data_IF_341489443161
#
_entry.id   IF_341489443161
#
_cell.length_a   1.000
_cell.length_b   1.000
_cell.length_c   1.000
_cell.angle_alpha   90.00
_cell.angle_beta   90.00
_cell.angle_gamma   90.00
#
_symmetry.space_group_name_H-M   'P 1'
#
loop_
_entity.id
_entity.type
_entity.pdbx_description
1 polymer ?
#
# COMPACT_ATOMS: atom_id res chain seq x y z
N UNK A 1 -34.78 12.65 36.75
CA UNK A 1 -33.70 13.29 36.10
C UNK A 1 -32.09 12.47 35.76
N UNK A 2 -32.80 11.18 36.37
CA UNK A 2 -31.87 9.64 36.47
C UNK A 2 -31.68 9.53 35.10
N UNK A 3 -33.09 9.09 34.39
CA UNK A 3 -32.77 8.62 33.18
C UNK A 3 -32.20 9.18 32.27
N UNK A 4 -32.58 10.60 31.94
CA UNK A 4 -32.03 11.68 30.98
C UNK A 4 -30.48 11.27 30.90
N UNK A 5 -29.81 11.30 32.17
CA UNK A 5 -28.28 11.11 32.53
C UNK A 5 -27.62 9.63 32.11
N UNK A 6 -28.44 8.52 31.92
CA UNK A 6 -28.09 7.18 31.64
C UNK A 6 -28.34 7.50 30.22
N UNK A 7 -29.29 8.16 29.60
CA UNK A 7 -29.80 8.06 28.25
C UNK A 7 -28.60 9.15 27.29
N UNK A 8 -27.49 9.91 27.82
CA UNK A 8 -26.71 11.15 27.64
C UNK A 8 -25.52 10.61 27.63
N UNK A 9 -25.07 9.08 28.63
CA UNK A 9 -24.35 8.31 29.43
C UNK A 9 -24.17 7.28 27.85
N UNK A 10 -24.99 6.67 27.64
CA UNK A 10 -25.05 5.46 26.31
C UNK A 10 -25.25 6.47 25.45
N UNK A 11 -25.47 7.36 24.96
CA UNK A 11 -24.94 8.28 23.70
C UNK A 11 -24.06 8.40 23.78
N UNK A 12 -23.05 9.14 24.16
CA UNK A 12 -21.37 8.96 24.31
C UNK A 12 -20.66 7.51 24.04
N UNK A 13 -21.17 6.98 24.76
CA UNK A 13 -20.80 5.03 24.71
C UNK A 13 -20.82 4.71 23.37
N UNK A 14 -22.10 4.74 22.81
CA UNK A 14 -22.56 4.48 21.24
C UNK A 14 -21.66 5.05 20.64
N UNK A 15 -21.48 6.81 20.51
CA UNK A 15 -20.52 7.32 19.71
C UNK A 15 -19.13 6.96 19.88
N UNK A 16 -18.69 6.38 20.90
CA UNK A 16 -17.32 6.12 21.29
C UNK A 16 -17.11 4.71 20.39
N UNK A 17 -17.77 3.92 20.95
CA UNK A 17 -17.82 2.23 20.30
C UNK A 17 -18.07 2.74 18.34
N UNK A 18 -19.10 3.40 17.91
CA UNK A 18 -18.80 3.87 16.24
C UNK A 18 -17.63 4.44 16.13
N UNK A 19 -17.08 5.39 16.76
CA UNK A 19 -15.83 5.34 16.28
C UNK A 19 -14.54 4.56 16.32
N UNK A 20 -14.35 3.62 17.34
CA UNK A 20 -13.58 2.83 17.36
C UNK A 20 -14.14 1.51 16.27
N UNK A 21 -15.01 1.24 16.18
CA UNK A 21 -15.38 0.74 14.58
C UNK A 21 -15.34 0.69 13.41
N UNK A 22 -15.68 2.28 13.21
CA UNK A 22 -15.07 2.62 12.39
C UNK A 22 -13.36 2.90 11.60
N UNK A 23 -12.63 3.04 12.92
CA UNK A 23 -11.27 2.79 12.82
C UNK A 23 -10.88 1.40 12.36
N UNK A 24 -11.43 0.70 13.08
CA UNK A 24 -11.79 -1.11 12.90
C UNK A 24 -11.90 -1.23 11.29
N UNK A 25 -12.50 -1.07 10.87
CA UNK A 25 -13.81 -0.86 9.26
C UNK A 25 -12.40 -0.61 8.57
N UNK A 26 -11.73 0.74 8.85
CA UNK A 26 -10.66 1.06 8.08
C UNK A 26 -9.22 0.30 7.67
N UNK A 27 -8.75 0.13 9.09
CA UNK A 27 -7.37 -1.37 8.89
C UNK A 27 -8.17 -2.35 7.85
N UNK A 28 -9.31 -2.62 7.99
CA UNK A 28 -9.75 -3.91 7.61
C UNK A 28 -9.85 -4.08 5.99
N UNK A 29 -10.46 -3.05 5.69
CA UNK A 29 -10.42 -2.17 4.07
C UNK A 29 -9.17 -2.19 3.70
N UNK A 30 -7.99 -1.75 4.35
CA UNK A 30 -6.96 -1.42 4.19
C UNK A 30 -6.12 -2.66 3.75
N UNK A 31 -6.11 -3.81 4.80
CA UNK A 31 -5.64 -5.13 4.49
C UNK A 31 -6.74 -6.23 3.76
N UNK A 32 -7.56 -5.30 2.79
CA UNK A 32 -8.33 -6.66 1.96
C UNK A 32 -8.16 -5.75 0.70
N UNK A 33 -8.07 -4.77 0.64
CA UNK A 33 -6.95 -3.91 -0.38
C UNK A 33 -5.65 -4.97 -0.70
N UNK A 34 -4.69 -5.18 0.05
CA UNK A 34 -3.48 -5.44 0.20
C UNK A 34 -3.49 -6.80 0.09
N UNK A 35 -3.99 -7.62 0.50
CA UNK A 35 -4.81 -9.03 -0.21
C UNK A 35 -5.31 -9.20 -1.79
N UNK A 36 -6.02 -8.56 -1.99
CA UNK A 36 -6.45 -8.53 -3.32
C UNK A 36 -5.58 -7.93 -4.02
N UNK A 37 -4.72 -6.79 -3.86
CA UNK A 37 -3.14 -6.78 -4.99
C UNK A 37 -2.26 -8.10 -4.60
N UNK A 38 -2.05 -8.91 -3.72
CA UNK A 38 -1.74 -9.95 -3.47
C UNK A 38 -2.02 -11.21 -4.29
N UNK A 39 -3.09 -11.73 -4.17
CA UNK A 39 -4.16 -12.26 -4.85
C UNK A 39 -3.82 -12.13 -6.87
N UNK A 40 -3.98 -10.46 -7.28
CA UNK A 40 -3.87 -10.33 -8.15
C UNK A 40 -2.49 -10.52 -9.17
N UNK A 41 -1.23 -10.58 -8.08
CA UNK A 41 0.26 -10.39 -8.19
C UNK A 41 0.31 -11.77 -8.46
N UNK A 42 -0.11 -12.85 -7.70
CA UNK A 42 -0.06 -14.30 -7.55
C UNK A 42 -0.28 -14.66 -9.42
N UNK A 43 -1.50 -14.12 -9.79
CA UNK A 43 -2.27 -14.58 -10.94
C UNK A 43 -0.87 -14.65 -12.17
N UNK A 44 -0.69 -13.05 -11.84
CA UNK A 44 1.01 -12.56 -12.87
C UNK A 44 2.05 -13.39 -12.84
N UNK A 45 2.59 -13.85 -11.58
CA UNK A 45 3.94 -14.26 -11.42
C UNK A 45 3.61 -15.93 -12.05
N UNK A 46 1.94 -16.47 -11.86
CA UNK A 46 1.76 -17.57 -12.66
C UNK A 46 2.09 -17.71 -13.89
N UNK A 47 1.48 -16.11 -14.23
CA UNK A 47 1.31 -16.65 -15.79
C UNK A 47 2.91 -16.28 -16.35
N UNK A 48 4.02 -15.50 -15.71
CA UNK A 48 5.32 -15.27 -15.90
C UNK A 48 6.09 -16.82 -15.95
N UNK A 49 5.19 -17.40 -15.35
CA UNK A 49 6.03 -18.88 -14.63
C UNK A 49 5.70 -19.96 -15.89
N UNK A 50 4.99 -19.53 -17.00
CA UNK A 50 4.45 -20.05 -18.00
C UNK A 50 5.39 -19.62 -19.37
N UNK A 51 5.35 -17.89 -19.15
CA UNK A 51 5.95 -17.97 -20.15
C UNK A 51 7.48 -17.93 -20.52
N UNK A 52 8.21 -17.78 -19.20
CA UNK A 52 9.65 -18.22 -18.67
C UNK A 52 9.66 -19.78 -19.18
N UNK A 53 8.90 -20.80 -18.94
CA UNK A 53 9.17 -22.35 -19.05
C UNK A 53 8.86 -22.33 -20.82
N UNK A 54 7.73 -21.36 -21.48
CA UNK A 54 8.05 -21.64 -23.18
C UNK A 54 9.35 -20.75 -23.47
N UNK A 55 10.00 -19.73 -22.88
CA UNK A 55 10.75 -19.20 -23.30
C UNK A 55 12.18 -20.15 -23.38
N UNK A 56 12.35 -20.70 -22.03
CA UNK A 56 13.58 -22.17 -22.15
C UNK A 56 13.45 -23.33 -22.92
N UNK A 57 12.18 -23.77 -23.27
CA UNK A 57 11.50 -24.70 -24.52
C UNK A 57 12.13 -24.22 -25.84
N UNK A 58 11.65 -22.93 -25.82
CA UNK A 58 11.98 -22.60 -27.26
C UNK A 58 13.41 -22.02 -27.70
N UNK A 59 14.45 -21.92 -26.75
CA UNK A 59 15.60 -21.34 -26.63
C UNK A 59 16.24 -22.44 -27.33
N UNK A 60 15.98 -23.66 -26.47
CA UNK A 60 16.63 -24.82 -26.34
C UNK A 60 16.30 -25.53 -27.74
N UNK A 61 15.04 -25.10 -28.70
CA UNK A 61 14.42 -25.82 -29.71
C UNK A 61 15.79 -25.03 -30.70
N UNK A 62 16.62 -23.87 -30.23
CA UNK A 62 17.16 -23.52 -31.16
C UNK A 62 16.27 -22.16 -32.58
N UNK A 63 15.35 -22.21 -32.12
CA UNK A 63 13.86 -21.48 -33.28
C UNK A 63 13.88 -20.55 -32.80
N UNK A 64 14.66 -19.53 -33.57
CA UNK A 64 14.74 -18.22 -33.64
C UNK A 64 13.15 -17.24 -33.84
N UNK A 65 12.24 -17.95 -34.38
CA UNK A 65 11.03 -17.75 -34.73
C UNK A 65 9.78 -17.89 -33.56
N UNK A 66 10.24 -18.66 -32.61
CA UNK A 66 9.71 -18.86 -31.40
C UNK A 66 10.04 -18.38 -30.64
N UNK A 67 11.44 -18.17 -30.17
CA UNK A 67 11.80 -17.25 -29.40
C UNK A 67 11.27 -15.86 -29.04
N UNK A 68 11.69 -15.39 -30.26
CA UNK A 68 10.72 -14.02 -31.02
C UNK A 68 9.08 -13.61 -30.05
N UNK A 69 8.41 -14.93 -30.51
CA UNK A 69 7.25 -14.60 -30.47
C UNK A 69 7.06 -14.95 -28.73
N UNK A 70 7.86 -15.91 -28.32
CA UNK A 70 7.70 -15.88 -26.59
C UNK A 70 8.34 -14.63 -25.90
N UNK A 71 8.95 -13.81 -26.56
CA UNK A 71 10.15 -12.88 -26.10
C UNK A 71 8.92 -11.42 -26.19
N UNK A 72 8.32 -11.63 -27.70
CA UNK A 72 7.24 -10.60 -27.41
C UNK A 72 5.61 -10.58 -26.30
N UNK A 73 5.56 -12.20 -26.02
CA UNK A 73 4.77 -12.16 -24.68
C UNK A 73 5.71 -11.83 -23.81
N UNK A 74 6.61 -11.93 -23.28
CA UNK A 74 7.18 -11.91 -21.98
C UNK A 74 7.44 -10.00 -22.08
N UNK A 75 7.79 -9.20 -22.98
CA UNK A 75 7.65 -8.15 -22.94
C UNK A 75 6.11 -7.37 -22.40
N UNK A 76 5.12 -8.02 -23.20
CA UNK A 76 3.68 -7.77 -23.11
C UNK A 76 3.27 -8.02 -21.35
N UNK A 77 4.02 -8.77 -21.03
CA UNK A 77 3.47 -9.52 -19.43
C UNK A 77 4.39 -8.77 -18.23
N UNK A 78 5.58 -7.91 -18.95
CA UNK A 78 6.15 -7.03 -18.01
C UNK A 78 5.59 -6.22 -17.99
N UNK A 79 4.96 -5.49 -19.07
CA UNK A 79 4.82 -4.07 -19.37
C UNK A 79 3.35 -4.16 -18.56
N UNK A 80 2.71 -5.03 -18.57
CA UNK A 80 1.43 -5.14 -17.71
C UNK A 80 1.55 -5.19 -16.03
N UNK A 81 2.88 -5.41 -15.83
CA UNK A 81 3.31 -6.34 -14.56
C UNK A 81 3.39 -4.69 -13.99
N UNK A 82 4.39 -3.59 -14.59
CA UNK A 82 4.93 -2.70 -14.54
C UNK A 82 3.75 -1.56 -14.20
N UNK A 83 3.12 -1.57 -14.98
CA UNK A 83 1.62 -0.41 -15.10
C UNK A 83 0.71 -0.48 -14.32
N UNK A 84 0.59 -1.66 -13.38
CA UNK A 84 -0.12 -2.51 -12.36
C UNK A 84 0.99 -2.64 -11.03
N UNK A 85 1.79 -2.30 -10.98
CA UNK A 85 2.54 -2.09 -9.76
C UNK A 85 2.63 -0.66 -9.43
N UNK A 86 2.61 0.69 -10.71
CA UNK A 86 2.40 1.73 -10.52
C UNK A 86 1.45 2.11 -10.29
N UNK A 87 0.32 1.77 -10.68
CA UNK A 87 -1.15 1.86 -10.38
C UNK A 87 -1.21 1.75 -8.98
N UNK A 88 -0.86 0.76 -8.28
CA UNK A 88 -0.99 0.10 -6.90
C UNK A 88 -0.05 0.82 -5.96
N UNK A 89 1.12 1.34 -6.76
CA UNK A 89 1.35 2.31 -5.37
C UNK A 89 0.85 3.41 -5.49
N UNK A 90 0.73 4.33 -6.84
CA UNK A 90 -0.24 5.40 -6.80
C UNK A 90 -1.71 5.43 -5.75
N UNK A 91 -2.49 4.10 -6.23
CA UNK A 91 -4.05 3.83 -4.86
C UNK A 91 -3.26 3.97 -3.50
N UNK A 92 -2.04 3.34 -3.28
CA UNK A 92 -2.42 2.93 -2.05
C UNK A 92 -1.02 4.04 -1.22
N UNK A 93 -0.51 4.48 -2.07
CA UNK A 93 -0.15 6.07 -1.52
C UNK A 93 -1.26 7.47 -0.83
N UNK A 94 -2.39 7.00 -2.23
CA UNK A 94 -3.29 7.64 -1.44
C UNK A 94 -4.46 6.97 -0.55
N UNK A 95 -4.49 5.89 -0.33
CA UNK A 95 -5.61 4.89 1.10
C UNK A 95 -4.62 5.64 2.07
N UNK A 96 -3.12 5.47 2.14
CA UNK A 96 -2.53 6.12 3.38
C UNK A 96 -2.95 7.80 3.67
N UNK A 97 -3.67 8.32 3.29
CA UNK A 97 -4.20 9.42 3.63
C UNK A 97 -5.69 9.11 4.03
N UNK A 98 -6.15 8.19 3.83
CA UNK A 98 -7.42 7.74 4.39
C UNK A 98 -7.81 7.08 5.59
N UNK A 99 -6.62 6.60 5.95
CA UNK A 99 -6.66 5.99 7.08
C UNK A 99 -6.73 7.32 8.15
N UNK A 100 -7.59 7.51 8.87
CA UNK A 100 -7.69 8.87 10.07
C UNK A 100 -6.17 8.61 10.67
N UNK A 101 -5.25 10.27 9.80
CA UNK A 101 -4.11 10.10 10.10
C UNK A 101 -4.29 10.88 11.94
N UNK A 102 -5.33 11.20 12.35
CA UNK A 102 -5.57 12.43 13.53
C UNK A 102 -4.37 11.88 14.77
N UNK A 103 -4.25 10.73 15.26
CA UNK A 103 -2.35 10.00 15.75
C UNK A 103 -1.29 9.73 15.35
N UNK A 104 -1.21 9.76 14.15
CA UNK A 104 -0.25 8.82 13.51
C UNK A 104 0.69 10.62 12.55
N UNK A 105 -0.42 11.44 12.24
CA UNK A 105 0.49 12.78 11.21
C UNK A 105 0.76 13.44 12.51
N UNK A 106 -0.06 13.57 13.75
CA UNK A 106 0.03 14.42 14.47
C UNK A 106 1.47 14.51 15.15
N UNK A 107 2.30 12.70 15.65
CA UNK A 107 3.10 12.22 15.77
C UNK A 107 4.53 12.41 14.58
N UNK A 108 4.24 11.90 13.57
CA UNK A 108 5.44 11.65 12.83
C UNK A 108 5.43 13.41 12.28
N UNK A 109 4.77 14.45 11.85
CA UNK A 109 5.14 15.57 11.86
C UNK A 109 5.89 16.73 13.14
N UNK A 110 5.14 16.32 14.02
CA UNK A 110 6.10 16.69 15.48
C UNK A 110 7.78 16.26 15.48
N UNK A 111 7.30 15.02 15.13
CA UNK A 111 9.08 14.24 14.78
C UNK A 111 9.95 14.75 13.83
N UNK A 112 9.37 15.25 12.64
CA UNK A 112 10.05 15.84 11.41
C UNK A 112 10.74 17.03 11.79
N UNK A 113 9.82 18.05 12.55
CA UNK A 113 9.85 19.39 12.61
C UNK A 113 10.81 19.41 14.05
N UNK A 114 10.75 18.65 14.77
CA UNK A 114 12.29 18.17 15.96
C UNK A 114 13.17 17.78 15.27
N UNK A 115 13.82 16.85 14.25
CA UNK A 115 15.00 16.85 13.71
C UNK A 115 15.43 17.97 13.06
N UNK A 116 14.52 18.72 12.24
CA UNK A 116 15.09 19.79 11.60
C UNK A 116 15.60 20.75 12.71
N UNK A 117 14.68 20.90 14.07
CA UNK A 117 15.55 21.95 14.47
C UNK A 117 16.65 21.32 15.29
N UNK A 118 16.97 20.20 15.59
CA UNK A 118 17.91 20.04 16.25
C UNK A 118 19.29 19.92 14.89
N UNK A 119 19.20 19.54 13.35
CA UNK A 119 19.85 19.30 12.59
C UNK A 119 20.37 21.00 12.68
N UNK A 120 19.76 21.90 12.75
CA UNK A 120 19.62 23.52 12.37
C UNK A 120 20.41 24.30 13.43
N UNK A 121 19.89 23.76 14.47
CA UNK A 121 20.92 23.64 15.99
C UNK A 121 22.62 23.58 15.98
N UNK A 122 22.87 22.42 15.40
CA UNK A 122 24.05 21.72 15.35
C UNK A 122 24.59 22.22 14.29
N UNK A 123 24.37 22.40 12.90
CA UNK A 123 24.78 23.41 12.15
C UNK A 123 25.42 24.62 12.69
N UNK A 124 24.34 25.36 13.35
CA UNK A 124 24.84 26.82 14.19
C UNK A 124 26.04 26.53 14.92
N UNK A 125 25.86 25.53 15.66
CA UNK A 125 27.20 25.39 16.57
C UNK A 125 28.44 24.62 15.65
N UNK A 126 28.46 24.38 14.70
CA UNK A 126 29.80 24.11 13.82
C UNK A 126 30.57 25.34 13.14
N UNK A 127 29.40 26.51 13.14
CA UNK A 127 29.92 27.72 12.44
C UNK A 127 30.45 29.04 13.44
N UNK A 128 30.69 28.38 14.75
CA UNK A 128 31.74 29.37 15.77
C UNK A 128 32.85 28.67 15.62
#
# INVERSE_FOLDING_TARGET
>A
MEGAKIYAENAIRKKNESLNYLRMASKVDAVSSKVQSALTMKGVTKNMGYVVKALDKAINSMDLQKVSAVMEQFEQQFEDLDVRTSVVEDAMGTEAKSVPTGAITSASTDRSYAEEDALTRRLAALRN
#
